data_IF_726942020613
#
_entry.id   IF_726942020613
#
_cell.length_a   1.000
_cell.length_b   1.000
_cell.length_c   1.000
_cell.angle_alpha   90.00
_cell.angle_beta   90.00
_cell.angle_gamma   90.00
#
_symmetry.space_group_name_H-M   'P 1'
#
loop_
_entity.id
_entity.type
_entity.pdbx_description
1 polymer ?
#
# COMPACT_ATOMS: atom_id res chain seq x y z
N UNK A 1 -14.55 12.62 -10.69
CA UNK A 1 -12.86 11.87 -10.76
C UNK A 1 -13.04 10.60 -11.77
N UNK A 2 -11.68 10.21 -12.18
CA UNK A 2 -11.42 9.25 -12.87
C UNK A 2 -10.78 8.32 -12.32
N UNK A 3 -10.59 7.16 -13.17
CA UNK A 3 -9.78 5.60 -12.47
C UNK A 3 -8.91 5.68 -12.08
N UNK A 4 -7.91 6.94 -12.91
CA UNK A 4 -6.42 6.85 -12.62
C UNK A 4 -5.96 7.69 -11.63
N UNK A 5 -6.90 8.81 -11.23
CA UNK A 5 -6.99 9.79 -9.85
C UNK A 5 -7.21 9.39 -8.82
N UNK A 6 -8.36 8.03 -8.70
CA UNK A 6 -8.69 7.45 -7.26
C UNK A 6 -7.47 6.62 -7.25
N UNK A 7 -7.19 5.97 -8.11
CA UNK A 7 -6.19 4.88 -7.71
C UNK A 7 -4.88 5.60 -7.33
N UNK A 8 -4.42 6.72 -7.92
CA UNK A 8 -3.06 7.54 -6.89
C UNK A 8 -3.50 7.87 -6.01
N UNK A 9 -4.89 8.69 -5.59
CA UNK A 9 -4.94 8.56 -3.96
C UNK A 9 -4.91 7.76 -2.78
N UNK A 10 -5.49 6.31 -3.76
CA UNK A 10 -4.95 5.04 -2.74
C UNK A 10 -3.61 4.89 -2.71
N UNK A 11 -2.74 5.06 -3.24
CA UNK A 11 -1.14 5.13 -3.02
C UNK A 11 -0.54 5.88 -2.81
N UNK A 12 -1.17 7.13 -2.74
CA UNK A 12 -0.72 8.09 -2.06
C UNK A 12 -0.93 8.28 -0.25
N UNK A 13 -2.13 7.84 -0.25
CA UNK A 13 -2.19 7.23 1.62
C UNK A 13 -1.49 6.14 1.85
N UNK A 14 -1.55 5.27 1.13
CA UNK A 14 -0.91 4.35 1.20
C UNK A 14 0.92 4.62 2.18
N UNK A 15 1.21 5.04 0.92
CA UNK A 15 2.60 5.94 1.63
C UNK A 15 2.90 6.30 2.36
N UNK A 16 2.01 7.49 2.73
CA UNK A 16 1.77 8.47 3.89
C UNK A 16 1.38 7.81 5.28
N UNK A 17 0.20 6.73 5.16
CA UNK A 17 0.30 5.98 6.57
C UNK A 17 1.44 5.37 6.62
N UNK A 18 2.10 4.59 5.53
CA UNK A 18 3.97 3.99 5.90
C UNK A 18 5.05 4.96 6.41
N UNK A 19 4.97 6.00 6.18
CA UNK A 19 5.73 7.46 7.03
C UNK A 19 4.99 7.55 8.12
N UNK A 20 4.37 7.20 8.66
CA UNK A 20 3.85 7.44 10.16
C UNK A 20 4.82 6.28 11.13
N UNK A 21 5.42 5.10 10.83
CA UNK A 21 5.90 3.87 10.88
C UNK A 21 7.25 4.27 10.76
N UNK A 22 8.34 3.91 11.12
CA UNK A 22 9.90 4.39 10.64
C UNK A 22 9.71 2.47 10.91
N UNK A 23 9.51 1.91 11.78
CA UNK A 23 9.69 0.72 12.09
C UNK A 23 9.59 -0.27 11.60
N UNK A 24 8.50 0.65 10.25
CA UNK A 24 7.50 -0.65 8.93
C UNK A 24 6.74 -0.56 9.76
N UNK A 25 5.60 -0.77 8.51
CA UNK A 25 4.42 -1.55 8.56
C UNK A 25 3.83 -3.09 8.64
N UNK A 26 3.60 -3.64 9.08
CA UNK A 26 3.19 -4.87 8.80
C UNK A 26 2.61 -4.99 7.73
N UNK A 27 2.41 -5.52 6.48
CA UNK A 27 1.61 -5.71 5.76
C UNK A 27 -0.03 -6.06 5.86
N UNK A 28 -0.13 -7.20 6.19
CA UNK A 28 -1.75 -8.19 7.09
C UNK A 28 -1.95 -6.54 7.46
N UNK A 29 -1.94 -5.94 8.73
CA UNK A 29 -2.46 -4.82 8.84
C UNK A 29 -3.11 -3.82 7.85
N UNK A 30 -2.20 -3.74 6.92
CA UNK A 30 -2.55 -2.42 5.69
C UNK A 30 -3.41 -3.63 4.97
N UNK A 31 -3.40 -4.93 4.50
CA UNK A 31 -4.55 -5.75 4.10
C UNK A 31 -5.61 -5.53 4.50
N UNK A 32 -5.74 -5.85 5.90
CA UNK A 32 -6.72 -5.66 6.58
C UNK A 32 -7.66 -4.52 6.48
N UNK A 33 -7.21 -3.42 6.82
CA UNK A 33 -7.89 -2.00 6.69
C UNK A 33 -8.46 -1.79 5.02
N UNK A 34 -7.64 -2.26 4.03
CA UNK A 34 -8.14 -1.85 2.90
C UNK A 34 -9.05 -3.04 2.42
N UNK A 35 -9.10 -4.02 2.64
CA UNK A 35 -10.18 -4.85 2.72
C UNK A 35 -11.29 -4.52 3.27
N UNK A 36 -11.52 -4.14 4.28
CA UNK A 36 -12.93 -3.62 4.53
C UNK A 36 -13.52 -2.18 3.84
N UNK A 37 -12.80 -2.01 2.79
CA UNK A 37 -13.20 -1.28 1.94
C UNK A 37 -13.55 -1.55 0.62
N UNK A 38 -13.18 -3.19 0.46
CA UNK A 38 -13.65 -4.02 -0.51
C UNK A 38 -12.37 -4.40 -1.65
N UNK A 39 -10.81 -3.93 -1.04
CA UNK A 39 -9.65 -4.15 -1.98
C UNK A 39 -9.43 -6.11 -1.75
N UNK A 40 -9.44 -6.45 -2.89
CA UNK A 40 -8.69 -7.84 -2.50
C UNK A 40 -7.83 -8.41 -2.72
N UNK A 41 -6.91 -9.29 -1.93
CA UNK A 41 -5.82 -9.79 -1.79
C UNK A 41 -5.08 -9.47 -3.12
N UNK A 42 -5.39 -9.85 -4.37
CA UNK A 42 -4.63 -9.95 -5.60
C UNK A 42 -4.36 -8.43 -6.03
N UNK A 43 -5.56 -7.51 -5.63
CA UNK A 43 -5.44 -6.02 -5.81
C UNK A 43 -4.53 -5.33 -5.20
N UNK A 44 -4.34 -5.31 -3.73
CA UNK A 44 -3.69 -5.17 -2.74
C UNK A 44 -2.21 -5.77 -2.98
N UNK A 45 -2.16 -6.67 -3.43
CA UNK A 45 -0.76 -7.60 -4.12
C UNK A 45 -0.23 -6.66 -5.16
N UNK A 46 -0.99 -6.51 -6.41
CA UNK A 46 -0.73 -5.75 -7.14
C UNK A 46 -0.30 -4.64 -7.05
N UNK A 47 -0.92 -3.24 -6.15
CA UNK A 47 -0.45 -2.27 -5.84
C UNK A 47 0.91 -2.02 -4.75
N UNK A 48 0.66 -3.02 -4.02
CA UNK A 48 1.86 -2.95 -3.49
C UNK A 48 3.59 -3.34 -4.18
N UNK A 49 3.26 -4.46 -4.94
CA UNK A 49 4.45 -5.24 -5.72
C UNK A 49 4.62 -3.80 -7.05
N UNK A 50 3.45 -2.70 -7.14
CA UNK A 50 3.93 -1.88 -8.60
C UNK A 50 4.83 -0.96 -8.08
N UNK A 51 4.50 -0.13 -6.67
CA UNK A 51 4.55 0.41 -5.81
C UNK A 51 6.70 -0.05 -5.39
N UNK A 52 6.54 -1.36 -5.17
CA UNK A 52 7.71 -1.71 -4.97
C UNK A 52 8.65 -1.26 -6.18
N UNK A 53 7.98 -1.88 -7.37
CA UNK A 53 8.89 -1.61 -8.24
C UNK A 53 9.08 -0.16 -8.85
N UNK A 54 8.22 0.49 -8.86
CA UNK A 54 8.40 2.15 -9.07
C UNK A 54 9.57 2.28 -7.61
N UNK A 55 9.90 1.78 -6.64
CA UNK A 55 10.85 2.42 -5.87
C UNK A 55 10.05 3.35 -4.67
N UNK A 56 8.85 3.31 -5.02
CA UNK A 56 8.00 4.26 -3.81
C UNK A 56 8.12 4.05 -2.35
N UNK A 57 8.27 2.27 -2.67
CA UNK A 57 8.16 2.01 -0.82
C UNK A 57 9.13 0.68 -1.01
N UNK A 58 9.30 0.29 0.22
CA UNK A 58 10.11 -1.55 -0.12
C UNK A 58 9.55 -1.91 0.75
N UNK A 59 9.84 -3.37 0.36
CA UNK A 59 9.45 -4.64 1.70
C UNK A 59 10.44 -5.31 2.12
N UNK A 60 10.56 -5.55 3.19
CA UNK A 60 11.90 -6.70 3.72
C UNK A 60 10.77 -7.58 5.05
N UNK A 61 10.17 -8.72 4.33
CA UNK A 61 9.64 -9.62 4.97
C UNK A 61 8.24 -9.37 4.57
N UNK A 62 7.22 -9.92 5.49
CA UNK A 62 6.08 -9.02 5.82
C UNK A 62 5.63 -7.38 6.36
N UNK A 63 6.82 -6.45 6.29
CA UNK A 63 7.25 -5.21 6.85
C UNK A 63 6.98 -4.55 5.26
N UNK A 64 6.57 -3.02 5.30
CA UNK A 64 6.47 -2.10 4.49
C UNK A 64 7.13 -1.09 5.11
N UNK A 65 7.88 0.14 4.07
CA UNK A 65 8.49 0.95 4.63
C UNK A 65 8.62 1.97 3.38
N UNK A 66 8.21 3.63 3.65
CA UNK A 66 8.27 4.50 2.95
C UNK A 66 9.03 5.50 3.15
#
# INVERSE_FOLDING_TARGET
MNPTQALKLICDGIIESLKTNPAGTPEGSLYALLMTQGCSLEQFNAIISGLCEAGMIRKQGNLLFA
#
